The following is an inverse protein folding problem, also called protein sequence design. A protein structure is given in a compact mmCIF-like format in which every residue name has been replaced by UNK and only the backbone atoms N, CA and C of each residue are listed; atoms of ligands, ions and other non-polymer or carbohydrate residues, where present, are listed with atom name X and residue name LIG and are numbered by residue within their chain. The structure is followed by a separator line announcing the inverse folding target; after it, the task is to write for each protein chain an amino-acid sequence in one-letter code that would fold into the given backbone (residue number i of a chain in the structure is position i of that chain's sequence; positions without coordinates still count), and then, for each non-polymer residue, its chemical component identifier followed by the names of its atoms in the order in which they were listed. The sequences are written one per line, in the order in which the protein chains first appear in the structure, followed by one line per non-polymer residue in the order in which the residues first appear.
data_IF_853281544607
#
_entry.id   IF_853281544607
#
_cell.length_a   1.000
_cell.length_b   1.000
_cell.length_c   1.000
_cell.angle_alpha   90.00
_cell.angle_beta   90.00
_cell.angle_gamma   90.00
#
_symmetry.space_group_name_H-M   'P 1'
#
loop_
_entity.id
_entity.type
_entity.pdbx_description
1 polymer ?
#
# COMPACT_ATOMS: atom_id res chain seq x y z
N UNK A 1 10.30 -16.08 11.90
CA UNK A 1 11.28 -14.98 10.28
C UNK A 1 11.14 -13.70 10.97
N UNK A 2 10.49 -12.69 11.45
CA UNK A 2 10.60 -11.66 11.81
C UNK A 2 11.26 -11.13 13.02
N UNK A 3 11.28 -12.11 14.10
CA UNK A 3 12.48 -11.99 15.22
C UNK A 3 13.52 -12.66 14.93
N UNK A 4 14.04 -13.22 13.83
CA UNK A 4 14.88 -13.25 13.32
C UNK A 4 16.15 -12.23 12.18
N UNK A 5 15.59 -11.72 12.27
CA UNK A 5 15.68 -10.35 11.77
C UNK A 5 15.13 -10.26 10.33
N UNK A 6 15.07 -10.88 9.96
CA UNK A 6 15.28 -11.24 8.06
C UNK A 6 14.10 -9.82 7.80
N UNK A 7 14.24 -9.30 7.10
CA UNK A 7 13.54 -8.25 6.31
C UNK A 7 12.32 -9.07 5.09
N UNK A 8 10.75 -9.01 5.65
CA UNK A 8 10.06 -9.18 5.19
C UNK A 8 9.36 -8.24 3.90
N UNK A 9 8.98 -8.57 2.70
CA UNK A 9 8.49 -7.70 1.56
C UNK A 9 6.87 -7.75 1.70
N UNK A 10 6.00 -6.93 1.82
CA UNK A 10 4.77 -6.97 0.95
C UNK A 10 4.16 -7.41 -0.56
N UNK A 11 3.97 -8.59 -0.96
CA UNK A 11 3.56 -8.41 -2.25
C UNK A 11 1.88 -9.67 -2.72
N UNK A 12 1.33 -9.27 -3.02
CA UNK A 12 0.48 -9.91 -2.79
C UNK A 12 0.21 -11.09 -3.99
N UNK A 13 1.47 -11.34 -4.99
CA UNK A 13 1.67 -11.64 -6.22
C UNK A 13 0.55 -12.15 -6.62
N UNK A 14 -0.43 -10.97 -7.16
CA UNK A 14 -1.80 -10.83 -8.28
C UNK A 14 -1.24 -10.68 -9.31
N UNK A 15 -1.69 -11.54 -9.85
CA UNK A 15 -2.43 -11.80 -10.89
C UNK A 15 -2.63 -13.51 -10.97
N UNK A 16 -3.33 -14.44 -9.64
CA UNK A 16 -3.04 -15.57 -9.86
C UNK A 16 -4.97 -15.94 -9.43
N UNK A 17 -5.42 -16.62 -9.37
CA UNK A 17 -6.98 -17.30 -9.15
C UNK A 17 -7.14 -17.05 -7.59
N UNK A 18 -8.24 -16.34 -7.37
CA UNK A 18 -8.94 -15.20 -6.36
C UNK A 18 -7.50 -14.23 -5.78
N UNK A 19 -6.59 -13.81 -7.08
CA UNK A 19 -5.82 -12.71 -5.95
C UNK A 19 -6.04 -11.34 -6.77
N UNK A 20 -6.78 -10.22 -6.60
CA UNK A 20 -7.03 -9.36 -7.55
C UNK A 20 -6.37 -7.85 -7.52
N UNK A 21 -5.81 -7.52 -8.14
CA UNK A 21 -4.80 -6.27 -8.01
C UNK A 21 -5.16 -5.04 -7.01
N UNK A 22 -4.62 -4.82 -6.21
CA UNK A 22 -5.26 -3.68 -5.14
C UNK A 22 -6.14 -4.22 -4.15
N UNK A 23 -6.60 -5.20 -4.80
CA UNK A 23 -7.44 -5.69 -3.38
C UNK A 23 -6.76 -7.34 -2.43
N UNK A 24 -6.01 -7.57 -3.11
CA UNK A 24 -5.47 -8.62 -2.71
C UNK A 24 -4.13 -8.20 -1.59
N UNK A 25 -3.54 -7.41 -1.98
CA UNK A 25 -2.81 -6.29 -0.98
C UNK A 25 -3.47 -6.36 0.32
N UNK A 26 -4.65 -5.71 0.74
CA UNK A 26 -5.24 -5.44 1.88
C UNK A 26 -5.32 -7.18 2.85
N UNK A 27 -5.79 -7.98 1.70
CA UNK A 27 -5.91 -9.43 2.59
C UNK A 27 -4.12 -9.86 2.79
N UNK A 28 -3.26 -9.23 2.62
CA UNK A 28 -1.98 -9.97 2.69
C UNK A 28 -1.38 -9.35 4.30
N UNK A 29 -1.95 -7.81 4.24
CA UNK A 29 -1.46 -7.31 4.95
C UNK A 29 -1.89 -7.83 6.08
N UNK A 30 -3.64 -7.68 6.01
CA UNK A 30 -4.16 -8.63 7.16
C UNK A 30 -3.73 -10.23 7.97
N UNK A 31 -3.32 -10.56 6.86
CA UNK A 31 -2.63 -12.17 7.22
C UNK A 31 -1.41 -11.70 7.83
N UNK A 32 -0.62 -10.75 7.80
CA UNK A 32 0.59 -10.40 8.21
C UNK A 32 0.12 -9.78 9.73
N UNK A 33 -0.92 -9.28 9.88
CA UNK A 33 -1.11 -8.52 11.28
C UNK A 33 -1.39 -9.84 11.86
N UNK A 34 -2.22 -10.82 11.67
CA UNK A 34 -2.47 -12.12 12.33
C UNK A 34 -1.78 -12.84 12.43
N UNK A 35 -0.29 -12.54 11.73
CA UNK A 35 1.08 -13.42 12.04
C UNK A 35 1.24 -13.51 13.56
N UNK A 36 0.93 -11.90 13.55
CA UNK A 36 1.67 -11.23 15.13
C UNK A 36 2.39 -9.81 14.39
N UNK A 37 2.58 -9.05 13.31
CA UNK A 37 3.19 -8.16 12.78
C UNK A 37 2.14 -7.24 13.27
N UNK A 38 3.06 -5.94 13.96
CA UNK A 38 2.47 -4.74 14.49
C UNK A 38 2.00 -4.36 13.07
N UNK A 39 0.77 -3.31 13.29
CA UNK A 39 0.31 -2.35 12.08
C UNK A 39 1.70 -1.54 11.18
N UNK A 40 2.79 -1.11 12.28
CA UNK A 40 3.62 -0.30 11.75
C UNK A 40 4.48 -1.26 11.02
N UNK A 41 5.02 -2.46 11.52
CA UNK A 41 5.63 -3.85 11.04
C UNK A 41 5.10 -4.23 9.36
N UNK A 42 3.89 -4.22 9.25
CA UNK A 42 3.25 -4.48 8.01
C UNK A 42 3.19 -3.48 7.16
N UNK A 43 3.57 -2.22 7.95
CA UNK A 43 3.49 -1.39 6.79
C UNK A 43 4.46 -0.51 5.97
N UNK A 44 6.06 -1.15 7.38
CA UNK A 44 7.54 -1.21 6.80
C UNK A 44 7.57 -1.92 5.73
N UNK A 45 7.02 -3.66 5.80
CA UNK A 45 7.36 -4.32 5.03
C UNK A 45 6.74 -3.83 3.33
N UNK A 46 5.89 -3.14 3.13
CA UNK A 46 5.22 -2.38 2.14
C UNK A 46 5.84 -1.34 1.69
N UNK A 47 6.84 -0.72 2.03
CA UNK A 47 7.12 0.58 2.21
C UNK A 47 9.15 0.38 1.99
N UNK A 48 9.35 0.96 3.24
CA UNK A 48 11.21 0.89 3.50
C UNK A 48 11.59 -0.28 2.65
N UNK A 49 11.21 -1.50 3.42
CA UNK A 49 11.76 -2.83 3.07
C UNK A 49 11.71 -3.35 1.67
N UNK A 50 10.64 -2.66 0.51
CA UNK A 50 10.45 -2.72 -0.85
C UNK A 50 11.85 -1.89 -1.43
N UNK A 51 12.16 -0.32 -0.80
CA UNK A 51 12.58 0.25 -1.50
C UNK A 51 14.08 -0.59 -1.47
N UNK A 52 14.73 -0.59 0.26
CA UNK A 52 16.04 -1.64 0.03
C UNK A 52 16.42 -2.72 -0.77
N UNK A 53 15.03 -3.53 -0.84
CA UNK A 53 15.28 -4.93 -1.46
C UNK A 53 15.77 -4.36 -3.21
N UNK A 54 15.26 -3.41 -3.68
CA UNK A 54 15.41 -2.83 -4.96
C UNK A 54 16.65 -1.90 -5.26
N UNK A 55 17.10 -1.62 -4.09
CA UNK A 55 18.17 -0.38 -3.77
C UNK A 55 17.65 0.72 -4.23
N UNK A 56 16.75 1.47 -4.06
CA UNK A 56 16.28 2.10 -4.32
C UNK A 56 15.68 3.40 -2.55
N UNK A 57 15.97 2.76 -1.73
CA UNK A 57 15.95 3.98 -0.87
C UNK A 57 16.08 4.89 -0.37
N UNK A 58 16.88 6.00 -1.22
CA UNK A 58 17.22 6.99 -1.51
C UNK A 58 15.93 7.54 -2.59
N UNK A 59 15.12 7.00 -2.94
CA UNK A 59 14.61 7.48 -4.21
C UNK A 59 12.79 7.27 -3.56
N UNK A 60 12.50 6.05 -2.87
CA UNK A 60 11.27 5.89 -2.32
C UNK A 60 11.28 5.40 -0.96
N UNK A 61 9.81 5.00 -0.46
CA UNK A 61 9.73 4.17 0.69
C UNK A 61 9.54 5.02 2.26
N UNK A 62 9.75 5.88 2.31
CA UNK A 62 10.04 7.31 2.97
C UNK A 62 9.42 8.46 2.91
N UNK A 63 8.53 9.17 3.42
CA UNK A 63 7.82 10.52 3.11
C UNK A 63 8.86 11.62 3.57
N UNK A 64 10.23 12.21 2.91
CA UNK A 64 11.05 12.88 3.07
C UNK A 64 11.05 13.81 1.91
N UNK A 65 11.89 15.44 2.35
CA UNK A 65 12.24 16.50 0.39
C UNK A 65 13.03 15.59 0.02
N UNK A 66 12.67 15.56 -1.00
CA UNK A 66 13.68 15.10 -1.90
C UNK A 66 13.60 13.74 -2.90
N UNK A 67 12.34 13.11 -2.09
CA UNK A 67 12.14 11.65 -2.57
C UNK A 67 10.82 11.76 -3.42
N UNK A 68 10.92 10.90 -3.97
CA UNK A 68 9.68 10.89 -5.25
C UNK A 68 8.49 10.36 -4.42
N UNK A 69 7.48 11.54 -4.53
CA UNK A 69 6.06 11.90 -4.26
C UNK A 69 5.13 10.61 -4.93
N UNK A 70 5.27 9.69 -4.48
CA UNK A 70 4.06 8.22 -4.17
C UNK A 70 3.57 8.28 -3.02
N UNK A 71 2.44 8.89 -2.84
CA UNK A 71 1.82 8.83 -1.36
C UNK A 71 0.67 8.49 -1.62
N UNK A 72 -0.04 7.59 0.06
CA UNK A 72 -1.18 7.77 -0.25
C UNK A 72 -1.80 8.20 0.94
N UNK A 73 -3.21 8.83 1.07
CA UNK A 73 -3.59 9.75 2.08
C UNK A 73 -5.15 9.14 2.40
N UNK A 74 -4.92 8.30 3.63
CA UNK A 74 -5.71 7.99 4.84
C UNK A 74 -6.70 8.63 5.55
N UNK A 75 -8.19 8.28 5.65
CA UNK A 75 -9.02 8.56 6.84
C UNK A 75 -8.90 8.56 7.56
N UNK A 76 -7.89 7.25 8.43
CA UNK A 76 -7.91 7.19 9.50
C UNK A 76 -6.09 6.49 10.00
N UNK A 77 -5.56 6.32 11.29
CA UNK A 77 -4.79 6.46 11.36
C UNK A 77 -4.39 4.92 11.23
N UNK A 78 -3.73 4.12 10.60
CA UNK A 78 -3.27 2.93 9.95
C UNK A 78 -2.55 2.32 10.89
N UNK A 79 -1.74 2.72 11.80
CA UNK A 79 -0.88 2.50 12.84
C UNK A 79 -1.68 1.63 13.92
N UNK A 80 -3.11 2.07 14.29
CA UNK A 80 -3.88 2.07 14.94
C UNK A 80 -4.46 0.60 14.88
N UNK A 81 -4.57 0.18 13.65
CA UNK A 81 -5.51 -0.76 13.00
C UNK A 81 -5.01 -0.97 11.11
N UNK A 82 -4.38 -2.52 11.03
CA UNK A 82 -4.20 -2.60 9.66
C UNK A 82 -4.93 -2.46 9.08
N UNK A 83 -6.71 -2.56 9.01
CA UNK A 83 -7.45 -2.27 7.80
C UNK A 83 -8.07 -1.13 7.78
N UNK A 84 -6.92 -0.07 8.69
CA UNK A 84 -7.39 1.44 7.75
C UNK A 84 -6.67 1.70 7.09
N UNK A 85 -5.76 1.02 5.89
CA UNK A 85 -5.32 1.18 4.73
C UNK A 85 -6.11 0.75 3.84
N UNK A 86 -7.08 0.61 3.80
CA UNK A 86 -8.31 0.25 2.91
C UNK A 86 -9.10 1.81 2.91
N UNK A 87 -8.76 2.71 4.43
CA UNK A 87 -9.75 3.84 3.77
C UNK A 87 -9.02 5.09 3.06
N UNK A 88 -8.57 4.71 1.96
CA UNK A 88 -7.73 5.95 1.24
C UNK A 88 -8.84 6.79 0.59
N UNK A 89 -8.67 8.17 0.46
CA UNK A 89 -9.34 9.23 0.30
C UNK A 89 -8.33 9.76 -1.27
N UNK A 90 -7.39 9.57 -1.43
CA UNK A 90 -6.70 9.79 -2.63
C UNK A 90 -5.35 9.31 -2.58
N UNK A 91 -4.63 9.24 -3.63
CA UNK A 91 -3.12 8.71 -4.17
C UNK A 91 -2.63 9.51 -5.01
N UNK A 92 -1.40 9.93 -4.37
CA UNK A 92 0.16 10.77 -5.36
C UNK A 92 0.76 9.76 -6.21
N UNK A 93 0.50 9.66 -7.54
CA UNK A 93 1.50 9.21 -8.28
C UNK A 93 2.46 9.85 -9.11
N UNK A 94 4.01 10.07 -8.30
CA UNK A 94 4.68 10.71 -9.20
C UNK A 94 4.69 12.43 -8.80
N UNK A 95 4.19 12.61 -8.05
CA UNK A 95 3.41 14.44 -7.30
C UNK A 95 2.59 14.46 -8.41
N UNK A 96 1.81 13.51 -8.93
CA UNK A 96 0.40 14.13 -9.35
C UNK A 96 -0.50 13.37 -8.73
N UNK A 97 -1.47 14.02 -8.41
CA UNK A 97 -2.41 13.51 -7.21
C UNK A 97 -3.67 13.03 -7.86
N UNK A 98 -4.63 11.96 -7.17
CA UNK A 98 -5.66 11.51 -7.92
C UNK A 98 -6.70 11.44 -6.88
N UNK A 99 -7.58 11.90 -6.51
CA UNK A 99 -9.03 12.06 -5.87
C UNK A 99 -9.56 10.11 -5.87
N UNK A 100 -10.07 9.50 -4.98
CA UNK A 100 -10.81 8.42 -5.02
C UNK A 100 -11.75 8.70 -5.38
N UNK A 101 -12.92 9.34 -5.39
CA UNK A 101 -13.93 9.25 -5.02
C UNK A 101 -14.47 9.99 -6.87
N UNK A 102 -13.11 10.61 -7.26
CA UNK A 102 -13.32 11.18 -8.82
C UNK A 102 -12.93 10.21 -9.70
N UNK A 103 -12.17 9.25 -9.21
CA UNK A 103 -11.71 8.17 -10.15
C UNK A 103 -12.46 7.12 -10.33
N UNK A 104 -13.24 6.95 -9.03
CA UNK A 104 -14.41 5.90 -8.92
C UNK A 104 -15.61 6.43 -9.77
N UNK A 105 -15.93 7.47 -9.98
CA UNK A 105 -16.98 7.74 -10.73
C UNK A 105 -16.14 8.54 -12.16
N UNK A 106 -15.71 8.16 -12.59
CA UNK A 106 -14.80 8.19 -14.02
C UNK A 106 -14.70 6.61 -14.68
N UNK A 107 -14.74 5.86 -13.46
CA UNK A 107 -14.53 4.54 -13.24
C UNK A 107 -15.88 3.91 -14.20
N UNK A 108 -16.93 4.12 -12.98
CA UNK A 108 -18.42 3.92 -13.38
C UNK A 108 -18.86 4.53 -14.54
N UNK A 109 -18.73 5.39 -15.05
CA UNK A 109 -18.92 6.22 -16.10
C UNK A 109 -18.70 5.55 -17.36
N UNK A 110 -17.37 5.33 -17.18
CA UNK A 110 -16.34 4.63 -18.94
C UNK A 110 -17.30 2.94 -18.62
N UNK A 111 -17.48 2.50 -17.52
CA UNK A 111 -18.54 0.68 -17.58
C UNK A 111 -19.82 1.04 -17.59
N UNK A 112 -20.73 2.21 -17.53
CA UNK A 112 -21.75 2.11 -18.12
C UNK A 112 -22.62 2.88 -18.86
N UNK A 113 -21.21 2.80 -20.05
CA UNK A 113 -21.83 3.13 -21.63
C UNK A 113 -21.92 1.82 -22.08
N UNK A 114 -23.28 1.84 -21.92
CA UNK A 114 -24.13 1.33 -23.24
C UNK A 114 -25.53 1.71 -23.20
#
# INVERSE_FOLDING_TARGET
MHDAGVDLALGSDAIQTFSVPGFSLHHEMAAMARAGLTPFEVYVTGTRNVARFFGQEREVGTVEPGRIADLVLLEADPLADVANFAKQTGTMARGRWYDRAALLTELRSSLGGE
#
